data_IF_523568968677
#
_entry.id   IF_523568968677
#
_cell.length_a   1.000
_cell.length_b   1.000
_cell.length_c   1.000
_cell.angle_alpha   90.00
_cell.angle_beta   90.00
_cell.angle_gamma   90.00
#
_symmetry.space_group_name_H-M   'P 1'
#
loop_
_entity.id
_entity.type
_entity.pdbx_description
1 polymer ?
#
# COMPACT_ATOMS: atom_id res chain seq x y z
N UNK A 1 -24.14 -14.00 32.37
CA UNK A 1 -23.45 -14.68 31.77
C UNK A 1 -21.77 -13.39 31.79
N UNK A 2 -21.05 -13.54 33.03
CA UNK A 2 -20.33 -12.65 33.08
C UNK A 2 -18.93 -13.28 32.75
N UNK A 3 -18.13 -12.51 32.00
CA UNK A 3 -16.72 -12.87 31.04
C UNK A 3 -15.97 -13.53 32.31
N UNK A 4 -14.98 -14.32 31.77
CA UNK A 4 -13.94 -14.66 33.10
C UNK A 4 -13.28 -14.22 32.89
N UNK A 5 -12.41 -13.35 34.54
CA UNK A 5 -11.36 -12.49 34.33
C UNK A 5 -10.67 -12.88 33.34
N UNK A 6 -9.88 -13.89 33.33
CA UNK A 6 -9.00 -14.42 32.15
C UNK A 6 -9.66 -13.85 31.12
N UNK A 7 -10.31 -13.97 30.32
CA UNK A 7 -10.60 -13.79 29.08
C UNK A 7 -10.74 -12.00 28.94
N UNK A 8 -11.29 -11.20 30.23
CA UNK A 8 -11.50 -9.84 30.07
C UNK A 8 -9.81 -9.26 30.12
N UNK A 9 -8.64 -9.81 30.55
CA UNK A 9 -7.28 -9.85 30.20
C UNK A 9 -6.63 -9.58 28.92
N UNK A 10 -6.90 -10.82 28.61
CA UNK A 10 -6.73 -11.02 26.80
C UNK A 10 -7.22 -10.21 26.10
N UNK A 11 -8.45 -9.66 26.26
CA UNK A 11 -9.41 -8.63 25.29
C UNK A 11 -8.61 -7.72 25.60
N UNK A 12 -7.96 -7.12 26.88
CA UNK A 12 -7.64 -5.61 27.02
C UNK A 12 -6.37 -5.75 26.62
N UNK A 13 -5.10 -6.79 26.90
CA UNK A 13 -3.88 -7.44 26.04
C UNK A 13 -4.32 -6.69 24.27
N UNK A 14 -5.51 -7.54 24.10
CA UNK A 14 -5.32 -7.60 22.45
C UNK A 14 -6.01 -6.55 21.91
N UNK A 15 -6.73 -5.58 22.54
CA UNK A 15 -7.18 -4.23 22.19
C UNK A 15 -5.93 -3.03 22.39
N UNK A 16 -4.82 -3.42 23.12
CA UNK A 16 -3.72 -2.60 23.29
C UNK A 16 -2.86 -2.66 22.22
N UNK A 17 -2.36 -3.94 22.05
CA UNK A 17 -1.90 -4.13 20.28
C UNK A 17 -2.40 -4.19 19.27
N UNK A 18 -3.85 -3.85 19.28
CA UNK A 18 -4.42 -3.32 17.88
C UNK A 18 -4.69 -1.63 17.87
N UNK A 19 -4.52 -0.95 19.24
CA UNK A 19 -4.22 0.57 19.06
C UNK A 19 -2.51 0.74 19.05
N UNK A 20 -1.63 -0.05 19.21
CA UNK A 20 -0.04 0.07 19.29
C UNK A 20 -0.06 0.10 17.68
N UNK A 21 -0.59 -1.15 17.01
CA UNK A 21 -0.84 -1.45 15.46
C UNK A 21 -0.99 -0.51 14.70
N UNK A 22 -2.32 0.42 15.02
CA UNK A 22 -2.72 1.23 14.90
C UNK A 22 -2.18 2.84 14.57
N UNK A 23 -1.45 2.70 15.68
CA UNK A 23 -0.03 4.32 15.75
C UNK A 23 0.77 4.19 14.69
N UNK A 24 1.19 2.33 14.83
CA UNK A 24 2.68 2.26 13.82
C UNK A 24 2.42 2.12 12.54
N UNK A 25 1.40 2.20 12.21
CA UNK A 25 0.56 2.29 10.59
C UNK A 25 0.59 4.01 10.51
N UNK A 26 0.25 4.56 11.39
CA UNK A 26 0.43 6.24 10.93
C UNK A 26 1.58 6.71 11.08
N UNK A 27 2.77 6.14 11.66
CA UNK A 27 4.44 6.37 12.08
C UNK A 27 5.04 5.90 10.64
N UNK A 28 4.16 4.78 9.78
CA UNK A 28 5.14 4.52 8.49
C UNK A 28 4.44 5.36 7.86
N UNK A 29 3.12 5.56 7.35
CA UNK A 29 2.46 6.24 6.52
C UNK A 29 3.33 7.85 6.67
N UNK A 30 4.00 8.13 7.77
CA UNK A 30 4.42 9.68 8.17
C UNK A 30 5.85 9.42 7.25
N UNK A 31 6.63 8.73 7.59
CA UNK A 31 7.44 8.05 7.15
C UNK A 31 7.48 7.90 5.17
N UNK A 32 6.86 7.16 4.72
CA UNK A 32 6.44 7.12 3.46
C UNK A 32 5.76 8.31 2.52
N UNK A 33 5.73 9.65 3.43
CA UNK A 33 5.33 11.02 2.67
C UNK A 33 6.97 11.64 3.08
N UNK A 34 7.64 11.32 4.05
CA UNK A 34 8.34 12.17 3.80
C UNK A 34 9.64 11.50 2.71
N UNK A 35 9.71 9.91 2.75
CA UNK A 35 10.58 9.06 1.55
C UNK A 35 10.25 9.72 0.37
N UNK A 36 8.78 9.68 -0.26
CA UNK A 36 8.17 10.10 -1.55
C UNK A 36 8.14 11.71 -1.72
N UNK A 37 8.38 12.14 -0.75
CA UNK A 37 8.63 13.97 -1.11
C UNK A 37 10.62 13.94 -1.57
N UNK A 38 11.19 13.63 -0.94
CA UNK A 38 12.62 12.74 -1.11
C UNK A 38 12.85 12.36 -2.12
N UNK A 39 12.51 11.50 -2.72
CA UNK A 39 12.98 10.49 -3.76
C UNK A 39 11.90 10.88 -5.29
N UNK A 40 10.69 11.06 -4.79
CA UNK A 40 10.25 11.32 -6.14
C UNK A 40 8.78 12.38 -6.03
N UNK A 41 9.13 13.40 -5.86
CA UNK A 41 8.43 14.50 -5.14
C UNK A 41 7.29 14.81 -6.33
N UNK A 42 7.75 14.81 -7.80
CA UNK A 42 6.92 14.90 -8.66
C UNK A 42 5.46 13.92 -8.98
N UNK A 43 6.07 12.69 -8.94
CA UNK A 43 5.04 11.61 -8.72
C UNK A 43 4.26 11.86 -7.81
N UNK A 44 4.66 12.05 -6.52
CA UNK A 44 3.82 12.06 -5.22
C UNK A 44 2.68 13.67 -5.43
N UNK A 45 3.08 14.55 -6.22
CA UNK A 45 2.54 15.63 -6.80
C UNK A 45 1.20 15.36 -7.50
N UNK A 46 1.45 14.67 -8.65
CA UNK A 46 0.94 14.00 -9.20
C UNK A 46 -0.85 13.20 -8.74
N UNK A 47 0.24 12.10 -8.34
CA UNK A 47 -1.14 10.94 -8.10
C UNK A 47 -0.87 10.62 -6.45
N UNK A 48 -0.53 11.30 -5.86
CA UNK A 48 -0.34 10.59 -4.38
C UNK A 48 0.84 10.38 -3.98
N UNK A 49 1.42 9.99 -2.72
CA UNK A 49 2.28 9.19 -1.79
C UNK A 49 2.28 8.14 -2.12
N UNK A 50 1.05 7.38 -1.49
CA UNK A 50 0.74 6.42 -1.55
C UNK A 50 0.57 5.54 -2.93
N UNK A 51 -0.21 6.40 -3.70
CA UNK A 51 -0.41 5.61 -5.30
C UNK A 51 0.95 5.49 -5.90
N UNK A 52 1.65 6.33 -6.12
CA UNK A 52 3.36 6.90 -6.68
C UNK A 52 3.91 5.83 -6.19
N UNK A 53 4.20 5.60 -4.73
CA UNK A 53 4.63 4.68 -4.00
C UNK A 53 4.51 2.98 -4.65
N UNK A 54 3.12 2.88 -4.80
CA UNK A 54 2.64 1.48 -5.11
C UNK A 54 2.98 1.19 -6.50
N UNK A 55 2.96 2.25 -7.39
CA UNK A 55 3.74 2.16 -8.78
C UNK A 55 5.22 1.69 -9.01
N UNK A 56 5.54 2.53 -8.33
CA UNK A 56 7.33 2.29 -8.03
C UNK A 56 7.47 0.69 -7.36
N UNK A 57 6.92 0.82 -6.55
CA UNK A 57 6.85 -1.21 -6.40
C UNK A 57 6.38 -2.14 -7.35
N UNK A 58 5.85 -1.90 -8.34
CA UNK A 58 5.19 -2.56 -8.95
C UNK A 58 5.69 -3.27 -10.09
N UNK A 59 6.25 -1.54 -10.54
CA UNK A 59 7.09 -1.55 -11.11
C UNK A 59 8.76 -2.20 -10.44
N UNK A 60 8.73 -2.39 -9.79
CA UNK A 60 10.13 -3.19 -8.82
C UNK A 60 11.05 -2.12 -8.52
N UNK A 61 11.46 -1.07 -9.12
CA UNK A 61 12.36 0.47 -9.06
C UNK A 61 11.83 1.38 -9.48
N UNK A 62 12.00 2.37 -9.15
CA UNK A 62 12.09 3.84 -9.59
C UNK A 62 12.49 3.98 -11.44
N UNK A 63 13.66 3.54 -11.20
CA UNK A 63 14.35 3.39 -13.08
C UNK A 63 14.05 2.31 -13.78
N UNK A 64 13.30 1.35 -13.42
CA UNK A 64 12.28 0.83 -13.81
C UNK A 64 10.62 1.30 -14.51
N UNK A 65 10.26 2.04 -13.78
CA UNK A 65 9.08 2.53 -13.81
C UNK A 65 9.38 4.22 -14.88
N UNK A 66 10.09 4.49 -14.95
CA UNK A 66 10.15 5.46 -15.98
C UNK A 66 11.01 5.03 -16.83
N UNK A 67 11.13 3.91 -17.42
CA UNK A 67 11.33 2.69 -18.29
C UNK A 67 10.10 2.47 -18.90
N UNK A 68 9.17 2.23 -18.47
CA UNK A 68 7.07 1.69 -18.45
C UNK A 68 6.63 3.31 -19.91
N UNK A 69 6.38 2.26 -20.81
CA UNK A 69 5.43 3.33 -21.35
C UNK A 69 4.26 3.56 -20.67
N UNK A 70 3.63 5.00 -21.49
CA UNK A 70 2.35 5.27 -20.56
C UNK A 70 1.21 4.37 -20.57
N UNK A 71 1.27 3.16 -21.91
CA UNK A 71 0.20 2.52 -21.94
C UNK A 71 0.42 1.29 -20.91
N UNK A 72 1.40 0.74 -20.80
CA UNK A 72 1.74 -0.27 -19.59
C UNK A 72 1.32 0.58 -18.39
N UNK A 73 1.79 2.04 -17.56
CA UNK A 73 1.62 3.00 -16.57
C UNK A 73 0.09 2.60 -16.25
N UNK A 74 -1.11 2.89 -17.37
CA UNK A 74 -2.15 3.08 -17.71
C UNK A 74 -2.60 1.84 -17.45
N UNK A 75 -2.61 0.89 -17.29
CA UNK A 75 -2.97 -0.70 -16.64
C UNK A 75 -2.28 -1.51 -15.83
N UNK A 76 -1.23 -0.54 -15.07
CA UNK A 76 -0.74 -1.48 -13.91
C UNK A 76 -1.81 -1.09 -12.58
N UNK A 77 -1.88 -2.48 -12.68
CA UNK A 77 -3.07 -3.13 -11.58
C UNK A 77 -3.88 -3.58 -11.96
N UNK A 78 -4.44 -3.43 -13.51
CA UNK A 78 -5.59 -4.03 -13.82
C UNK A 78 -4.90 -5.49 -14.69
N UNK A 79 -3.05 -5.63 -14.75
CA UNK A 79 -3.67 -6.26 -15.85
C UNK A 79 -3.72 -7.98 -15.69
N UNK A 80 -4.17 -8.20 -14.99
CA UNK A 80 -4.43 -9.63 -15.17
C UNK A 80 -6.07 -10.09 -15.15
N UNK A 81 -6.78 -8.80 -15.16
CA UNK A 81 -8.27 -8.30 -15.90
C UNK A 81 -7.63 -8.54 -17.19
N UNK A 82 -6.85 -7.43 -17.82
CA UNK A 82 -6.85 -6.71 -19.05
C UNK A 82 -5.94 -8.64 -19.76
N UNK A 83 -5.36 -9.23 -19.20
CA UNK A 83 -4.65 -10.34 -20.11
C UNK A 83 -6.19 -11.76 -20.06
N UNK A 84 -7.03 -11.94 -19.00
CA UNK A 84 -7.87 -12.53 -18.98
C UNK A 84 -8.57 -12.44 -20.06
N UNK A 85 -9.48 -10.87 -20.26
CA UNK A 85 -9.86 -10.58 -21.92
C UNK A 85 -9.20 -11.17 -23.22
N UNK A 86 -8.16 -10.89 -23.07
CA UNK A 86 -7.19 -11.08 -23.98
C UNK A 86 -6.95 -12.44 -24.74
N UNK A 87 -6.71 -13.15 -23.47
CA UNK A 87 -6.31 -14.81 -23.64
C UNK A 87 -7.66 -15.75 -24.25
N UNK A 88 -9.08 -14.74 -23.94
CA UNK A 88 -10.05 -15.52 -24.15
C UNK A 88 -10.94 -15.85 -22.53
N UNK A 89 -12.00 -15.52 -22.64
CA UNK A 89 -13.16 -15.67 -21.00
C UNK A 89 -12.69 -17.23 -21.35
N UNK A 90 -12.12 -17.86 -20.39
CA UNK A 90 -12.87 -18.91 -19.40
C UNK A 90 -13.07 -18.67 -18.17
#
# INVERSE_FOLDING_TARGET
MDLSPVDLINVKMFAQRVMELAEYRKKLFDYLTTKMGDIAPNLAALIGEVVGARLISHAGSLTNLTKCPSSTLQILGAEKALFRCRNGCE
#
